data_IF_126690315777
#
_entry.id   IF_126690315777
#
_cell.length_a   1.000
_cell.length_b   1.000
_cell.length_c   1.000
_cell.angle_alpha   90.00
_cell.angle_beta   90.00
_cell.angle_gamma   90.00
#
_symmetry.space_group_name_H-M   'P 1'
#
loop_
_entity.id
_entity.type
_entity.pdbx_description
1 polymer ?
#
# COMPACT_ATOMS: atom_id res chain seq x y z
N UNK A 1 60.37 -18.47 -37.85
CA UNK A 1 60.39 -17.63 -36.01
C UNK A 1 59.69 -16.51 -36.05
N UNK A 2 59.77 -15.41 -37.03
CA UNK A 2 59.38 -14.04 -36.65
C UNK A 2 58.00 -13.80 -37.49
N UNK A 3 57.60 -14.82 -38.67
CA UNK A 3 56.39 -14.62 -38.99
C UNK A 3 55.28 -15.45 -38.07
N UNK A 4 55.53 -16.63 -37.87
CA UNK A 4 54.24 -17.43 -36.78
C UNK A 4 54.58 -16.36 -35.30
N UNK A 5 55.30 -15.58 -35.14
CA UNK A 5 54.82 -14.86 -33.67
C UNK A 5 53.94 -13.61 -34.16
N UNK A 6 53.98 -13.33 -35.17
CA UNK A 6 53.44 -11.95 -35.68
C UNK A 6 51.51 -12.46 -36.06
N UNK A 7 51.89 -13.67 -36.80
CA UNK A 7 50.29 -14.56 -37.34
C UNK A 7 49.77 -14.64 -35.86
N UNK A 8 50.45 -15.18 -34.64
CA UNK A 8 49.80 -15.08 -33.49
C UNK A 8 49.17 -14.68 -32.42
N UNK A 9 50.39 -13.35 -32.75
CA UNK A 9 50.35 -11.87 -32.25
C UNK A 9 48.75 -10.96 -33.07
N UNK A 10 48.83 -11.06 -34.22
CA UNK A 10 47.77 -10.80 -34.88
C UNK A 10 46.57 -11.71 -34.93
N UNK A 11 46.49 -12.71 -34.48
CA UNK A 11 45.07 -13.95 -34.34
C UNK A 11 44.76 -13.80 -33.09
N UNK A 12 45.59 -13.24 -32.12
CA UNK A 12 45.33 -13.02 -30.85
C UNK A 12 44.66 -11.87 -30.40
N UNK A 13 44.97 -10.54 -31.22
CA UNK A 13 44.72 -9.75 -30.87
C UNK A 13 42.84 -9.59 -31.24
N UNK A 14 42.83 -10.39 -32.73
CA UNK A 14 41.37 -10.35 -33.78
C UNK A 14 40.44 -11.30 -32.55
N UNK A 15 41.29 -12.27 -31.88
CA UNK A 15 40.07 -13.04 -30.64
C UNK A 15 40.12 -12.26 -29.15
N UNK A 16 41.21 -11.80 -28.77
CA UNK A 16 40.70 -10.50 -28.01
C UNK A 16 39.21 -9.59 -28.43
N UNK A 17 39.51 -8.44 -29.38
CA UNK A 17 38.74 -7.83 -29.59
C UNK A 17 37.50 -8.49 -29.87
N UNK A 18 37.22 -10.15 -30.02
CA UNK A 18 35.67 -9.75 -30.46
C UNK A 18 35.50 -10.79 -29.21
N UNK A 19 35.78 -11.37 -28.01
CA UNK A 19 35.52 -11.38 -26.96
C UNK A 19 35.52 -10.52 -26.72
N UNK A 20 36.10 -8.91 -26.24
CA UNK A 20 35.60 -7.88 -25.42
C UNK A 20 34.45 -7.38 -25.95
N UNK A 21 34.16 -7.63 -27.26
CA UNK A 21 32.75 -7.11 -28.19
C UNK A 21 31.75 -8.38 -27.63
N UNK A 22 31.64 -9.28 -27.52
CA UNK A 22 31.16 -10.10 -26.39
C UNK A 22 30.63 -9.48 -25.32
N UNK A 23 31.46 -9.71 -24.09
CA UNK A 23 31.48 -9.29 -23.19
C UNK A 23 30.97 -7.77 -22.97
N UNK A 24 31.18 -6.63 -23.57
CA UNK A 24 30.26 -5.33 -23.69
C UNK A 24 28.90 -5.48 -24.18
N UNK A 25 28.60 -6.54 -24.83
CA UNK A 25 27.10 -6.79 -25.54
C UNK A 25 25.82 -7.39 -24.30
N UNK A 26 27.04 -8.29 -23.27
CA UNK A 26 26.19 -9.44 -22.49
C UNK A 26 26.21 -8.20 -21.12
N UNK A 27 27.25 -7.22 -20.89
CA UNK A 27 26.94 -6.11 -20.17
C UNK A 27 25.94 -5.59 -20.27
N UNK A 28 25.47 -4.97 -21.44
CA UNK A 28 24.91 -3.81 -22.12
C UNK A 28 23.43 -4.71 -22.20
N UNK A 29 23.41 -5.55 -22.61
CA UNK A 29 22.09 -7.01 -22.27
C UNK A 29 21.62 -7.18 -20.45
N UNK A 30 22.65 -7.21 -19.81
CA UNK A 30 22.45 -7.64 -18.19
C UNK A 30 21.62 -6.32 -17.43
N UNK A 31 22.16 -5.49 -17.82
CA UNK A 31 22.41 -3.69 -17.79
C UNK A 31 20.84 -3.35 -17.78
N UNK A 32 20.32 -3.45 -19.02
CA UNK A 32 19.13 -3.14 -19.95
C UNK A 32 18.18 -4.37 -18.88
N UNK A 33 17.85 -5.05 -18.86
CA UNK A 33 17.49 -6.14 -17.75
C UNK A 33 17.24 -5.90 -16.14
N UNK A 34 18.17 -5.38 -15.67
CA UNK A 34 17.74 -4.81 -14.53
C UNK A 34 17.20 -3.45 -14.67
N UNK A 35 17.63 -2.63 -15.45
CA UNK A 35 16.66 -1.36 -15.55
C UNK A 35 15.41 -1.82 -15.92
N UNK A 36 14.83 -2.61 -16.62
CA UNK A 36 13.47 -3.14 -17.30
C UNK A 36 12.82 -3.96 -15.54
N UNK A 37 13.69 -4.33 -14.96
CA UNK A 37 12.94 -4.95 -13.50
C UNK A 37 12.95 -3.64 -12.47
N UNK A 38 13.47 -3.10 -12.31
CA UNK A 38 13.70 -1.61 -10.91
C UNK A 38 12.54 -0.78 -12.00
N UNK A 39 12.14 -0.71 -12.86
CA UNK A 39 10.96 -0.15 -13.40
C UNK A 39 9.65 -0.92 -13.35
N UNK A 40 9.81 -1.90 -13.20
CA UNK A 40 8.91 -2.89 -12.64
C UNK A 40 8.11 -2.88 -11.53
N UNK A 41 9.11 -3.16 -10.93
CA UNK A 41 9.62 -2.62 -8.99
C UNK A 41 8.79 -1.47 -8.62
N UNK A 42 8.94 -0.73 -9.16
CA UNK A 42 8.76 1.06 -9.60
C UNK A 42 6.73 0.63 -9.55
N UNK A 43 6.97 0.03 -10.86
CA UNK A 43 5.25 0.30 -11.22
C UNK A 43 4.22 -0.60 -10.30
N UNK A 44 4.95 -2.02 -9.73
CA UNK A 44 4.49 -2.44 -8.77
C UNK A 44 3.64 -1.71 -7.24
N UNK A 45 5.43 -0.80 -6.83
CA UNK A 45 4.55 -0.06 -6.20
C UNK A 45 3.90 1.00 -6.06
N UNK A 46 3.65 1.66 -7.11
CA UNK A 46 2.54 2.18 -7.55
C UNK A 46 1.34 2.12 -7.50
N UNK A 47 0.92 0.33 -8.33
CA UNK A 47 -0.46 -0.55 -8.08
C UNK A 47 -0.42 -0.88 -6.84
N UNK A 48 0.39 -1.20 -5.90
CA UNK A 48 0.16 -1.34 -4.69
C UNK A 48 -0.22 -0.03 -3.99
N UNK A 49 0.01 1.06 -3.72
CA UNK A 49 -0.42 2.16 -3.63
C UNK A 49 -2.38 2.74 -4.02
N UNK A 50 -2.50 2.12 -5.43
CA UNK A 50 -3.80 2.48 -5.44
C UNK A 50 -4.64 1.50 -4.77
N UNK A 51 -4.28 0.28 -4.81
CA UNK A 51 -5.14 -0.70 -4.10
C UNK A 51 -4.99 -0.34 -2.46
N UNK A 52 -4.37 0.55 -2.05
CA UNK A 52 -4.66 1.15 -0.49
C UNK A 52 -5.72 2.35 -0.83
N UNK A 53 -5.76 3.15 -1.42
CA UNK A 53 -6.46 4.31 -1.71
C UNK A 53 -8.02 3.55 -2.10
N UNK A 54 -8.02 2.26 -2.61
CA UNK A 54 -9.08 1.81 -3.28
C UNK A 54 -9.55 1.03 -1.55
N UNK A 55 -8.81 0.34 -0.88
CA UNK A 55 -9.46 -0.38 0.14
C UNK A 55 -9.83 1.09 1.26
N UNK A 56 -9.18 2.28 1.52
CA UNK A 56 -9.14 3.03 2.31
C UNK A 56 -10.65 4.09 2.08
N UNK A 57 -11.13 3.70 0.56
CA UNK A 57 -12.92 4.15 0.94
C UNK A 57 -13.79 3.29 0.57
N UNK A 58 -13.32 1.57 0.71
CA UNK A 58 -14.30 0.83 0.36
C UNK A 58 -14.48 0.63 2.29
N UNK A 59 -13.38 0.93 3.16
CA UNK A 59 -13.71 0.68 4.01
C UNK A 59 -14.65 1.87 5.12
N UNK A 60 -14.00 3.07 4.77
CA UNK A 60 -15.35 4.27 4.99
C UNK A 60 -16.97 3.96 4.27
N UNK A 61 -16.67 3.62 3.13
CA UNK A 61 -17.94 3.79 2.27
C UNK A 61 -18.91 2.14 3.29
N UNK A 62 -18.48 1.38 3.47
CA UNK A 62 -18.69 0.05 4.89
C UNK A 62 -19.70 0.81 6.00
N UNK A 63 -18.79 1.21 6.45
CA UNK A 63 -18.86 2.58 8.01
C UNK A 63 -19.89 3.23 7.91
N UNK A 64 -19.87 4.14 6.63
CA UNK A 64 -21.37 4.81 6.08
C UNK A 64 -22.60 4.16 5.93
N UNK A 65 -22.29 2.97 5.03
CA UNK A 65 -23.65 2.32 5.17
C UNK A 65 -23.92 1.20 6.07
N UNK A 66 -23.62 0.87 6.52
CA UNK A 66 -23.97 0.33 8.32
C UNK A 66 -23.98 1.48 8.83
N UNK A 67 -23.78 1.98 9.35
CA UNK A 67 -24.41 3.65 9.88
C UNK A 67 -25.57 4.14 9.36
N UNK A 68 -25.67 4.44 8.17
CA UNK A 68 -27.29 4.47 7.65
C UNK A 68 -28.71 3.61 7.76
N UNK A 69 -27.78 2.52 7.89
CA UNK A 69 -28.89 1.28 8.22
C UNK A 69 -29.22 0.99 10.10
N UNK A 70 -28.26 1.53 10.55
CA UNK A 70 -28.97 1.76 11.77
C UNK A 70 -29.72 3.26 11.89
N UNK A 71 -29.14 4.34 11.62
CA UNK A 71 -30.21 5.36 10.95
C UNK A 71 -31.57 5.06 10.95
N UNK A 72 -31.94 4.25 9.87
CA UNK A 72 -33.31 3.69 9.02
C UNK A 72 -33.99 3.18 10.51
N UNK A 73 -33.28 1.57 11.46
CA UNK A 73 -33.71 1.21 12.35
C UNK A 73 -34.25 2.01 13.21
N UNK A 74 -33.31 3.01 13.72
CA UNK A 74 -33.71 3.62 14.92
C UNK A 74 -35.34 4.88 14.69
N UNK A 75 -34.99 5.36 13.16
CA UNK A 75 -35.91 6.12 12.88
C UNK A 75 -37.44 5.47 12.89
N UNK A 76 -37.33 4.16 12.74
CA UNK A 76 -38.72 3.29 12.50
C UNK A 76 -39.03 3.33 14.30
N UNK A 77 -38.11 2.91 14.92
CA UNK A 77 -38.75 2.78 16.01
C UNK A 77 -39.02 4.06 17.07
N UNK A 78 -38.58 4.54 16.95
CA UNK A 78 -38.70 6.31 16.77
C UNK A 78 -40.18 6.58 16.16
N UNK A 79 -40.72 6.17 15.09
CA UNK A 79 -41.90 6.55 14.48
C UNK A 79 -43.02 5.76 15.39
N UNK A 80 -42.63 4.32 15.87
CA UNK A 80 -43.60 3.92 16.62
C UNK A 80 -43.74 4.01 17.42
N UNK A 81 -42.75 4.34 18.34
CA UNK A 81 -42.58 5.03 20.07
C UNK A 81 -43.40 6.21 20.14
N UNK A 82 -43.50 7.04 19.51
CA UNK A 82 -43.92 8.48 18.45
C UNK A 82 -45.95 7.99 19.04
N UNK A 83 -46.19 6.87 17.67
CA UNK A 83 -47.30 6.28 17.91
C UNK A 83 -48.15 5.98 18.81
N UNK A 84 -46.99 5.28 20.12
CA UNK A 84 -48.11 4.80 21.68
C UNK A 84 -47.97 5.92 22.18
N UNK A 85 -47.02 7.03 22.15
CA UNK A 85 -47.34 8.25 23.21
C UNK A 85 -48.18 9.00 22.65
N UNK A 86 -48.90 9.00 21.48
CA UNK A 86 -50.07 9.43 21.23
C UNK A 86 -51.47 8.62 21.59
N UNK A 87 -50.94 7.26 21.41
CA UNK A 87 -52.63 6.74 21.62
C UNK A 87 -52.57 5.72 23.09
N UNK A 88 -51.60 6.68 23.88
CA UNK A 88 -51.45 6.10 25.28
C UNK A 88 -52.88 5.92 26.26
N UNK A 89 -53.33 7.06 26.10
CA UNK A 89 -54.66 7.05 26.07
C UNK A 89 -55.65 5.94 25.53
N UNK A 90 -55.56 5.00 24.92
CA UNK A 90 -56.39 4.56 24.46
C UNK A 90 -56.34 2.66 24.79
N UNK A 91 -54.88 2.75 25.16
CA UNK A 91 -54.14 1.22 25.00
C UNK A 91 -54.16 0.75 26.56
N UNK A 92 -54.69 1.68 27.41
CA UNK A 92 -54.83 1.16 28.99
C UNK A 92 -56.33 0.87 29.21
N UNK A 93 -56.91 0.28 29.90
CA UNK A 93 -58.05 -0.71 30.33
C UNK A 93 -58.58 0.96 31.14
N UNK A 94 -59.96 1.07 31.03
CA UNK A 94 -60.55 2.38 31.49
C UNK A 94 -60.11 2.06 32.49
N UNK A 95 -60.35 2.99 33.73
CA UNK A 95 -59.82 3.06 35.52
C UNK A 95 -58.71 2.66 35.91
N UNK A 96 -57.43 2.23 35.14
CA UNK A 96 -56.14 2.22 35.39
C UNK A 96 -55.26 2.88 36.75
N UNK A 97 -55.35 2.76 37.71
CA UNK A 97 -54.29 3.69 38.78
C UNK A 97 -53.49 4.43 38.20
N UNK A 98 -53.33 5.94 38.66
CA UNK A 98 -52.84 6.54 38.11
C UNK A 98 -51.18 6.59 38.04
N UNK A 99 -50.76 6.00 39.02
CA UNK A 99 -49.42 5.32 39.36
C UNK A 99 -48.96 4.51 38.19
N UNK A 100 -49.27 3.25 37.73
CA UNK A 100 -49.45 2.96 36.39
C UNK A 100 -49.41 3.93 35.06
N UNK A 101 -49.81 4.48 35.20
CA UNK A 101 -50.04 5.48 33.88
C UNK A 101 -48.82 6.36 33.71
N UNK A 102 -47.80 6.88 34.90
CA UNK A 102 -47.21 7.84 35.17
C UNK A 102 -45.76 7.15 35.14
N UNK A 103 -46.05 5.52 35.58
CA UNK A 103 -44.49 4.60 35.02
C UNK A 103 -44.24 4.21 34.12
N UNK A 104 -46.09 4.49 33.27
CA UNK A 104 -45.63 3.67 31.74
C UNK A 104 -45.70 5.34 31.24
N UNK A 105 -45.24 6.46 31.11
CA UNK A 105 -45.03 7.63 30.43
C UNK A 105 -43.78 7.99 30.55
N UNK A 106 -43.20 7.63 32.08
CA UNK A 106 -41.66 7.44 32.20
C UNK A 106 -41.16 6.50 31.53
N UNK A 107 -41.49 5.13 31.40
CA UNK A 107 -41.08 4.25 30.60
C UNK A 107 -40.64 5.20 29.08
N UNK A 108 -41.79 5.34 28.64
CA UNK A 108 -41.94 6.18 27.34
C UNK A 108 -41.12 7.01 26.75
N UNK A 109 -40.61 7.83 27.86
CA UNK A 109 -40.14 8.57 27.59
C UNK A 109 -38.95 8.42 27.63
N UNK A 110 -38.56 7.60 28.67
CA UNK A 110 -37.22 7.21 28.66
C UNK A 110 -36.69 6.66 27.67
N UNK A 111 -37.81 6.38 26.90
CA UNK A 111 -37.37 5.15 25.13
C UNK A 111 -36.78 6.15 24.43
N UNK A 112 -37.73 7.14 24.19
CA UNK A 112 -37.78 8.41 23.18
C UNK A 112 -36.14 8.91 23.45
N UNK A 113 -35.93 9.38 24.41
CA UNK A 113 -34.21 9.75 25.28
C UNK A 113 -33.46 8.89 24.35
N UNK A 114 -33.43 7.90 24.79
CA UNK A 114 -32.51 6.92 24.19
C UNK A 114 -32.54 6.49 22.75
N UNK A 115 -33.54 6.77 22.02
CA UNK A 115 -33.37 6.07 20.76
C UNK A 115 -33.02 8.07 20.07
N UNK A 116 -33.27 8.88 20.37
CA UNK A 116 -32.94 10.45 19.92
C UNK A 116 -31.19 10.04 20.20
N UNK A 117 -30.78 9.58 21.40
CA UNK A 117 -28.95 10.24 21.62
C UNK A 117 -28.69 8.39 20.63
N UNK A 118 -28.93 7.24 19.88
CA UNK A 118 -28.40 6.46 19.14
C UNK A 118 -28.51 7.42 17.90
N UNK A 119 -29.81 7.74 17.34
CA UNK A 119 -29.67 8.47 16.31
C UNK A 119 -28.32 10.25 15.97
N UNK A 120 -28.35 10.53 17.53
CA UNK A 120 -27.49 11.46 17.35
C UNK A 120 -26.07 10.83 17.23
N UNK A 121 -25.52 9.60 17.59
CA UNK A 121 -24.49 9.03 17.86
C UNK A 121 -24.26 8.77 16.43
N UNK A 122 -25.33 7.37 16.02
CA UNK A 122 -25.32 7.54 14.20
C UNK A 122 -25.04 8.28 13.83
N UNK A 123 -25.74 9.61 13.96
CA UNK A 123 -25.33 10.76 12.70
C UNK A 123 -23.77 11.05 13.16
N UNK A 124 -23.14 11.41 14.28
CA UNK A 124 -22.00 11.63 14.46
C UNK A 124 -21.30 10.46 13.99
N UNK A 125 -20.92 9.73 14.24
CA UNK A 125 -20.27 8.40 13.45
C UNK A 125 -20.14 8.22 12.09
N UNK A 126 -20.92 8.69 10.95
CA UNK A 126 -21.21 8.50 9.98
C UNK A 126 -20.38 9.99 9.32
N UNK A 127 -20.61 11.27 9.95
CA UNK A 127 -19.87 11.92 9.50
C UNK A 127 -18.49 11.75 10.23
N UNK A 128 -18.11 11.76 11.24
CA UNK A 128 -16.69 11.26 11.83
C UNK A 128 -15.92 10.43 10.71
N UNK A 129 -16.71 9.45 9.89
CA UNK A 129 -16.11 8.36 9.40
C UNK A 129 -15.56 8.95 7.86
N UNK A 130 -16.06 9.81 7.18
CA UNK A 130 -15.98 10.52 6.05
C UNK A 130 -14.97 11.62 6.33
N UNK A 131 -14.85 12.01 7.77
CA UNK A 131 -13.67 13.08 8.06
C UNK A 131 -12.23 12.81 7.87
N UNK A 132 -12.36 11.09 8.72
CA UNK A 132 -11.37 10.42 8.57
C UNK A 132 -10.47 9.55 7.72
N UNK A 133 -12.08 9.19 6.86
CA UNK A 133 -11.27 9.12 5.42
C UNK A 133 -10.69 9.71 4.21
N UNK A 134 -11.53 10.98 4.81
CA UNK A 134 -10.73 12.21 3.57
C UNK A 134 -9.18 12.57 4.09
N UNK A 135 -8.87 12.31 5.07
CA UNK A 135 -7.54 12.50 6.56
C UNK A 135 -6.53 11.31 5.91
N UNK A 136 -7.74 9.96 5.98
CA UNK A 136 -6.73 8.50 5.47
C UNK A 136 -5.51 9.12 4.18
N UNK A 137 -6.59 9.32 3.26
CA UNK A 137 -6.35 9.49 1.61
C UNK A 137 -5.29 10.87 1.25
N UNK A 138 -5.32 11.85 2.29
CA UNK A 138 -4.73 13.40 2.37
C UNK A 138 -3.21 13.23 2.54
N UNK A 139 -2.95 12.64 4.40
CA UNK A 139 -1.88 12.78 4.69
C UNK A 139 -1.68 11.39 4.83
N UNK A 140 -1.42 10.09 5.19
CA UNK A 140 -1.23 8.99 5.00
C UNK A 140 -1.02 8.04 4.04
N UNK A 141 -1.82 8.41 2.86
CA UNK A 141 -1.84 7.65 1.52
C UNK A 141 -0.72 8.37 0.82
N UNK A 142 0.79 8.99 0.82
CA UNK A 142 1.62 9.51 -0.22
C UNK A 142 1.95 8.76 -1.02
N UNK A 143 2.32 8.61 -2.32
CA UNK A 143 2.84 8.20 -3.30
C UNK A 143 4.27 8.05 -2.72
N UNK A 144 4.91 6.88 -3.38
CA UNK A 144 6.28 6.47 -3.37
C UNK A 144 6.75 7.66 -4.22
N UNK A 145 7.82 8.34 -4.15
CA UNK A 145 8.95 8.99 -4.72
C UNK A 145 10.21 8.28 -5.19
N UNK A 146 10.62 7.86 -6.13
CA UNK A 146 12.18 7.71 -6.23
C UNK A 146 12.86 8.74 -6.06
N UNK A 147 13.94 8.58 -5.54
CA UNK A 147 15.14 9.88 -4.94
C UNK A 147 15.55 9.73 -5.95
N UNK A 148 16.39 10.82 -6.31
CA UNK A 148 17.18 11.12 -7.52
C UNK A 148 18.18 10.16 -7.30
N UNK A 149 18.92 10.34 -6.08
CA UNK A 149 19.76 8.91 -6.10
C UNK A 149 19.79 7.69 -6.58
N UNK A 150 18.39 6.82 -5.97
CA UNK A 150 17.60 5.89 -6.50
C UNK A 150 17.78 5.51 -8.75
N UNK A 151 17.86 6.96 -8.71
CA UNK A 151 17.48 6.81 -10.53
C UNK A 151 18.69 7.04 -11.19
N UNK A 152 19.85 7.53 -10.07
CA UNK A 152 21.43 7.79 -10.62
C UNK A 152 22.05 6.19 -10.64
N UNK A 153 21.49 5.67 -9.56
CA UNK A 153 21.88 4.26 -9.45
C UNK A 153 21.70 3.53 -10.66
N UNK A 154 20.43 3.70 -10.63
CA UNK A 154 19.20 2.06 -12.10
C UNK A 154 20.23 2.62 -13.18
N UNK A 155 20.24 4.31 -13.56
CA UNK A 155 21.48 4.54 -14.96
C UNK A 155 22.78 3.80 -15.25
N UNK A 156 22.61 2.98 -16.22
CA UNK A 156 24.01 2.52 -16.77
C UNK A 156 25.07 3.69 -16.81
N UNK A 157 25.99 3.48 -16.01
CA UNK A 157 27.12 4.46 -16.07
C UNK A 157 28.01 3.51 -17.04
N UNK A 158 28.90 4.21 -17.72
CA UNK A 158 30.32 3.76 -18.30
C UNK A 158 30.97 3.04 -17.81
N UNK A 159 31.45 4.14 -16.48
CA UNK A 159 32.23 3.55 -15.32
C UNK A 159 32.11 2.45 -14.92
N UNK A 160 31.11 1.97 -14.71
CA UNK A 160 30.37 0.59 -14.32
C UNK A 160 30.90 -0.36 -15.01
N UNK A 161 31.26 -0.63 -15.95
CA UNK A 161 32.14 -1.66 -17.51
C UNK A 161 33.64 -1.43 -16.94
N UNK A 162 34.47 -0.15 -16.76
CA UNK A 162 35.49 0.00 -16.31
C UNK A 162 35.70 -0.71 -15.48
N UNK A 163 35.14 -0.76 -14.03
CA UNK A 163 35.42 -0.88 -12.92
C UNK A 163 35.48 -2.19 -12.24
N UNK A 164 34.91 -2.94 -13.56
CA UNK A 164 34.54 -4.63 -13.28
C UNK A 164 35.86 -5.54 -13.55
N UNK A 165 37.22 -4.59 -13.76
CA UNK A 165 38.54 -5.12 -13.89
C UNK A 165 39.09 -6.26 -15.22
N UNK A 166 39.72 -6.20 -15.49
CA UNK A 166 40.33 -6.70 -17.08
C UNK A 166 40.12 -8.00 -16.63
N UNK A 167 40.23 -8.78 -16.06
CA UNK A 167 39.48 -10.32 -15.90
C UNK A 167 37.94 -10.97 -16.12
N UNK A 168 37.34 -9.72 -15.89
CA UNK A 168 35.74 -10.13 -16.12
C UNK A 168 35.53 -9.68 -17.35
N UNK A 169 36.37 -8.68 -18.06
CA UNK A 169 36.80 -8.23 -19.88
C UNK A 169 37.03 -8.78 -20.64
N UNK A 170 37.29 -10.06 -20.42
CA UNK A 170 37.87 -11.10 -21.11
C UNK A 170 37.30 -12.15 -20.76
N UNK A 171 36.04 -12.39 -20.59
CA UNK A 171 35.38 -13.93 -20.41
C UNK A 171 34.96 -14.65 -21.17
N UNK A 172 35.35 -15.87 -21.05
CA UNK A 172 35.75 -17.26 -21.79
C UNK A 172 34.18 -17.68 -22.00
N UNK A 173 33.46 -17.37 -23.43
CA UNK A 173 32.11 -18.31 -22.86
C UNK A 173 31.73 -20.00 -22.80
N UNK A 174 33.12 -20.02 -22.66
CA UNK A 174 32.60 -21.74 -22.52
C UNK A 174 33.31 -22.56 -21.50
N UNK A 175 34.45 -21.73 -21.32
CA UNK A 175 35.48 -22.16 -19.66
C UNK A 175 35.23 -21.85 -18.78
N UNK A 176 34.00 -21.34 -17.78
CA UNK A 176 33.80 -21.22 -16.91
C UNK A 176 32.69 -22.25 -16.50
N UNK A 177 32.92 -23.44 -16.12
CA UNK A 177 31.93 -24.48 -15.74
C UNK A 177 31.72 -23.73 -13.75
N UNK A 178 30.26 -23.77 -13.82
CA UNK A 178 29.76 -23.29 -12.37
C UNK A 178 30.89 -23.61 -11.09
N UNK A 179 31.30 -22.62 -10.48
CA UNK A 179 31.84 -22.27 -9.23
C UNK A 179 30.74 -22.27 -8.42
N UNK A 180 30.18 -23.12 -7.16
CA UNK A 180 29.13 -22.78 -6.33
C UNK A 180 29.54 -21.64 -5.51
N UNK A 181 27.75 -21.24 -5.43
CA UNK A 181 27.54 -20.30 -4.48
C UNK A 181 28.31 -19.06 -3.96
N UNK A 182 28.68 -17.74 -4.04
CA UNK A 182 28.46 -16.70 -3.75
C UNK A 182 27.43 -15.93 -3.36
N UNK A 183 26.76 -16.68 -2.78
CA UNK A 183 25.53 -15.25 -2.01
C UNK A 183 25.95 -14.22 -1.79
N UNK A 184 25.75 -13.37 -3.29
CA UNK A 184 25.95 -11.86 -3.16
C UNK A 184 24.13 -11.63 -2.73
N UNK A 185 24.28 -11.65 -1.01
CA UNK A 185 23.20 -10.80 -0.32
C UNK A 185 23.50 -9.77 -0.42
N UNK A 186 22.76 -8.78 -0.97
CA UNK A 186 22.99 -6.94 -0.86
C UNK A 186 23.04 -7.05 0.63
N UNK A 187 24.34 -5.58 0.81
CA UNK A 187 24.10 -5.38 2.21
C UNK A 187 22.53 -5.37 3.28
N UNK A 188 22.11 -6.13 3.69
CA UNK A 188 20.70 -5.62 4.18
C UNK A 188 21.36 -4.41 5.56
N UNK A 189 21.95 -3.76 5.62
CA UNK A 189 20.98 -2.68 6.90
C UNK A 189 21.57 -1.03 6.37
N UNK A 190 20.61 -0.61 6.61
CA UNK A 190 20.61 0.60 7.91
C UNK A 190 20.02 0.13 9.11
N UNK A 191 20.66 -0.21 9.98
CA UNK A 191 20.63 -0.20 11.42
C UNK A 191 20.31 1.51 11.81
N UNK A 192 18.99 1.87 11.80
CA UNK A 192 18.53 3.17 11.75
C UNK A 192 17.01 3.28 12.28
N UNK A 193 16.39 2.10 13.40
CA UNK A 193 14.92 2.46 14.13
C UNK A 193 15.51 3.45 14.98
N UNK A 194 15.12 4.87 14.53
CA UNK A 194 14.89 5.26 16.21
C UNK A 194 13.26 5.79 15.91
N UNK A 195 12.53 5.17 16.70
CA UNK A 195 10.91 5.52 17.22
C UNK A 195 11.11 6.95 17.68
N UNK A 196 10.39 7.82 17.05
CA UNK A 196 10.14 9.15 17.71
C UNK A 196 8.63 9.35 17.76
N UNK A 197 7.83 8.71 18.14
CA UNK A 197 6.28 8.32 18.42
C UNK A 197 6.24 8.80 19.70
N UNK A 198 7.07 9.89 20.34
CA UNK A 198 6.14 10.07 21.49
C UNK A 198 5.50 11.60 21.79
N UNK A 199 4.46 11.97 22.04
CA UNK A 199 3.85 13.03 22.40
C UNK A 199 2.61 13.00 20.87
#
# INVERSE_FOLDING_TARGET
GLVDMAALAVGGLFAASSLFKYNKKNFIFDKKMRQEREFQEQDMRVEQFVLYREDVRDLVDLTVSKMDLYLIAAALLADRLTVMVCTQNEALPPRSPEWVVALNSMSLASGMFYLLLCLWLAMYASVSAQAYGARLLTQLVRLPYTTREQIAQATAKGTDYEERGFGELLRVPIAQKDGPGTTDNPPDTPAGAAESGAE
#
